data_IF_089845848943
#
_entry.id   IF_089845848943
#
_cell.length_a   1.000
_cell.length_b   1.000
_cell.length_c   1.000
_cell.angle_alpha   90.00
_cell.angle_beta   90.00
_cell.angle_gamma   90.00
#
_symmetry.space_group_name_H-M   'P 1'
#
loop_
_entity.id
_entity.type
_entity.pdbx_description
1 polymer ?
#
# COMPACT_ATOMS: atom_id res chain seq x y z
N UNK A 1 39.64 20.07 -30.21
CA UNK A 1 39.03 20.03 -29.24
C UNK A 1 37.39 19.57 -29.22
N UNK A 2 37.16 17.91 -28.82
CA UNK A 2 36.10 17.35 -29.01
C UNK A 2 34.66 18.34 -28.18
N UNK A 3 33.93 18.24 -29.45
CA UNK A 3 32.52 18.91 -29.35
C UNK A 3 32.01 17.96 -27.68
N UNK A 4 31.42 18.98 -26.72
CA UNK A 4 30.68 18.42 -25.58
C UNK A 4 29.42 17.89 -25.88
N UNK A 5 29.10 16.57 -26.41
CA UNK A 5 27.61 16.31 -27.41
C UNK A 5 26.77 16.61 -26.06
N UNK A 6 26.00 17.50 -25.91
CA UNK A 6 24.34 17.76 -24.90
C UNK A 6 23.67 16.32 -24.72
N UNK A 7 24.11 15.67 -24.55
CA UNK A 7 22.88 13.92 -24.46
C UNK A 7 21.52 14.97 -24.61
N UNK A 8 20.85 14.20 -25.07
CA UNK A 8 19.08 14.41 -24.87
C UNK A 8 18.54 13.18 -24.93
N UNK A 9 17.39 13.01 -23.45
CA UNK A 9 17.47 12.13 -23.36
C UNK A 9 17.09 11.47 -21.81
N UNK A 10 16.58 12.33 -20.96
CA UNK A 10 15.67 11.86 -19.57
C UNK A 10 13.58 12.76 -20.02
N UNK A 11 13.22 13.13 -20.53
CA UNK A 11 11.86 12.97 -21.01
C UNK A 11 11.01 12.29 -19.59
N UNK A 12 11.53 12.42 -18.48
CA UNK A 12 10.72 12.16 -17.58
C UNK A 12 9.53 12.96 -16.82
N UNK A 13 8.53 13.27 -16.41
CA UNK A 13 8.34 14.55 -15.60
C UNK A 13 9.66 14.63 -13.82
N UNK A 14 9.86 15.74 -14.44
CA UNK A 14 11.23 15.70 -12.92
C UNK A 14 10.14 15.61 -11.42
N UNK A 15 10.09 14.54 -10.96
CA UNK A 15 10.15 14.79 -9.64
C UNK A 15 10.69 14.67 -9.00
N UNK A 16 10.33 15.54 -8.08
CA UNK A 16 11.41 16.57 -6.81
C UNK A 16 11.57 15.51 -5.78
N UNK A 17 12.64 15.81 -4.93
CA UNK A 17 13.29 14.97 -3.96
C UNK A 17 12.01 14.91 -2.33
N UNK A 18 11.29 15.82 -2.22
CA UNK A 18 9.67 15.87 -1.56
C UNK A 18 8.97 14.70 -2.14
N UNK A 19 8.86 14.42 -3.65
CA UNK A 19 8.14 13.37 -4.36
C UNK A 19 6.81 14.19 -5.30
N UNK A 20 7.38 15.65 -5.51
CA UNK A 20 6.12 16.48 -6.23
C UNK A 20 6.46 16.57 -7.68
N UNK A 21 5.60 16.54 -8.29
CA UNK A 21 5.42 16.38 -10.33
C UNK A 21 5.79 17.90 -10.76
N UNK A 22 6.90 18.04 -11.58
CA UNK A 22 6.76 19.22 -12.37
C UNK A 22 6.53 19.44 -13.64
N UNK A 23 5.33 19.64 -14.90
CA UNK A 23 5.27 19.55 -15.76
C UNK A 23 6.29 20.07 -17.15
N UNK A 24 7.49 19.61 -17.21
CA UNK A 24 8.22 19.44 -18.50
C UNK A 24 7.70 18.88 -19.76
N UNK A 25 7.62 20.07 -20.40
CA UNK A 25 6.74 19.77 -22.11
C UNK A 25 7.64 19.24 -22.94
N UNK A 26 6.67 17.86 -22.75
CA UNK A 26 8.54 16.65 -24.03
C UNK A 26 7.68 15.57 -24.08
N UNK A 27 8.12 15.16 -25.91
CA UNK A 27 7.45 13.94 -26.44
C UNK A 27 6.08 13.14 -26.53
N UNK A 28 5.89 12.69 -27.57
CA UNK A 28 4.59 11.91 -27.62
C UNK A 28 5.09 10.62 -26.93
N UNK A 29 5.11 10.37 -25.91
CA UNK A 29 5.03 8.84 -25.23
C UNK A 29 4.31 8.10 -25.55
N UNK A 30 4.99 6.19 -25.58
CA UNK A 30 4.35 5.46 -26.46
C UNK A 30 2.81 4.80 -25.45
N UNK A 31 3.52 4.89 -23.98
CA UNK A 31 2.80 4.19 -23.22
C UNK A 31 2.17 5.45 -21.96
N UNK A 32 2.05 6.29 -21.81
CA UNK A 32 2.28 7.86 -20.88
C UNK A 32 1.29 7.54 -19.50
N UNK A 33 0.85 5.87 -19.64
CA UNK A 33 0.28 5.44 -18.34
C UNK A 33 1.11 4.46 -17.43
N UNK A 34 2.21 3.65 -18.46
CA UNK A 34 3.18 2.85 -17.45
C UNK A 34 4.09 3.85 -16.93
N UNK A 35 4.26 5.18 -17.42
CA UNK A 35 5.27 6.20 -17.29
C UNK A 35 4.85 7.03 -16.12
N UNK A 36 3.68 7.38 -15.92
CA UNK A 36 2.88 8.21 -15.01
C UNK A 36 3.16 7.46 -13.21
N UNK A 37 2.46 6.32 -13.98
CA UNK A 37 2.68 5.06 -12.67
C UNK A 37 4.24 5.05 -12.15
N UNK A 38 5.22 5.07 -12.89
CA UNK A 38 6.65 4.68 -12.64
C UNK A 38 7.02 5.99 -11.96
N UNK A 39 6.90 7.28 -12.33
CA UNK A 39 7.37 8.46 -12.01
C UNK A 39 6.31 8.40 -10.32
N UNK A 40 5.02 8.03 -10.16
CA UNK A 40 4.31 8.22 -9.00
C UNK A 40 4.83 7.20 -7.85
N UNK A 41 5.32 6.12 -8.05
CA UNK A 41 6.04 5.15 -7.50
C UNK A 41 7.66 5.64 -6.92
N UNK A 42 8.41 6.36 -8.00
CA UNK A 42 9.98 7.40 -7.21
C UNK A 42 9.64 7.98 -6.91
N UNK A 43 8.29 9.23 -6.92
CA UNK A 43 7.78 10.25 -5.93
C UNK A 43 7.43 9.60 -4.53
N UNK A 44 6.71 8.78 -4.20
CA UNK A 44 6.42 8.00 -3.02
C UNK A 44 7.50 7.61 -2.44
N UNK A 45 9.13 7.04 -3.09
CA UNK A 45 9.75 5.79 -2.72
C UNK A 45 10.53 7.43 -1.72
N UNK A 46 10.53 9.00 -2.80
CA UNK A 46 11.56 9.71 -2.22
C UNK A 46 10.89 10.44 -0.81
N UNK A 47 9.33 10.56 -0.65
CA UNK A 47 8.56 10.92 0.52
C UNK A 47 8.52 10.03 1.40
N UNK A 48 8.95 8.89 1.35
CA UNK A 48 8.74 7.49 1.96
C UNK A 48 10.51 7.63 2.78
N UNK A 49 11.67 7.83 2.04
CA UNK A 49 12.81 7.99 2.26
C UNK A 49 13.24 9.44 3.27
N UNK A 50 12.49 10.33 3.04
CA UNK A 50 12.24 11.86 3.81
C UNK A 50 11.91 11.49 5.04
N UNK A 51 10.83 10.68 5.46
CA UNK A 51 10.13 10.20 6.37
C UNK A 51 11.16 9.10 7.45
N UNK A 52 12.49 8.68 7.17
CA UNK A 52 13.56 7.73 7.44
C UNK A 52 12.77 6.38 7.86
N UNK A 53 11.71 6.13 7.29
CA UNK A 53 11.76 4.75 6.14
C UNK A 53 12.52 3.58 5.78
N UNK A 54 12.44 2.72 6.80
CA UNK A 54 13.57 1.41 6.20
C UNK A 54 13.44 1.23 4.50
N UNK A 55 15.07 1.04 3.77
CA UNK A 55 14.25 0.49 2.48
C UNK A 55 14.04 -0.70 2.87
N UNK A 56 13.70 -1.87 2.71
CA UNK A 56 12.89 -2.96 2.68
C UNK A 56 11.38 -2.94 2.80
N UNK A 57 11.08 -1.96 3.62
CA UNK A 57 9.69 -1.07 3.46
C UNK A 57 9.28 -1.11 2.59
N UNK A 58 9.96 0.48 2.14
CA UNK A 58 10.04 1.28 1.21
C UNK A 58 9.80 -0.08 0.06
N UNK A 59 10.59 -0.98 -0.34
CA UNK A 59 10.76 -1.96 -1.55
C UNK A 59 9.00 -2.55 -1.49
N UNK A 60 9.38 -3.22 -0.43
CA UNK A 60 7.94 -3.97 -0.06
C UNK A 60 6.82 -3.65 -0.49
N UNK A 61 6.38 -2.07 0.07
CA UNK A 61 5.48 -1.42 -0.48
C UNK A 61 4.89 -1.05 -1.81
N UNK A 62 6.09 -0.58 -2.43
CA UNK A 62 6.08 -0.08 -4.22
C UNK A 62 6.22 -1.65 -4.52
N UNK A 63 6.66 -2.80 -4.29
CA UNK A 63 6.06 -3.92 -4.89
C UNK A 63 4.93 -4.52 -4.96
N UNK A 64 4.18 -4.20 -3.62
CA UNK A 64 2.80 -4.40 -3.38
C UNK A 64 1.52 -3.50 -4.69
N UNK A 65 2.28 -2.45 -4.59
CA UNK A 65 1.28 -1.18 -5.66
C UNK A 65 1.51 -1.83 -6.82
N UNK A 66 2.43 -2.15 -7.44
CA UNK A 66 2.92 -2.74 -8.70
C UNK A 66 2.08 -4.26 -8.61
N UNK A 67 1.71 -4.94 -7.58
CA UNK A 67 1.33 -6.71 -7.44
C UNK A 67 0.09 -6.25 -7.46
N UNK A 68 -0.65 -5.25 -7.15
CA UNK A 68 -2.25 -4.54 -7.21
C UNK A 68 -2.65 -3.82 -8.83
N UNK A 69 -1.73 -3.24 -9.37
CA UNK A 69 -1.70 -3.35 -10.39
C UNK A 69 -1.98 -4.35 -11.38
N UNK A 70 -0.89 -5.19 -11.48
CA UNK A 70 -0.57 -6.18 -12.18
C UNK A 70 -1.98 -7.81 -12.04
N UNK A 71 -2.30 -7.39 -11.05
CA UNK A 71 -3.90 -8.18 -10.69
C UNK A 71 -5.01 -7.75 -11.00
N UNK A 72 -5.27 -6.52 -11.26
CA UNK A 72 -6.35 -5.74 -11.67
C UNK A 72 -6.10 -5.36 -13.28
N UNK A 73 -4.81 -5.14 -13.40
CA UNK A 73 -5.07 -4.56 -15.35
C UNK A 73 -5.35 -3.33 -15.00
N UNK A 74 -5.57 -2.52 -13.82
CA UNK A 74 -5.99 -1.11 -13.65
C UNK A 74 -4.92 -0.12 -13.59
N UNK A 75 -5.02 1.15 -13.40
CA UNK A 75 -4.22 2.17 -13.19
C UNK A 75 -4.97 3.12 -12.18
N UNK A 76 -3.90 3.36 -11.33
CA UNK A 76 -4.09 4.22 -9.64
C UNK A 76 -5.48 5.31 -9.91
N UNK A 77 -5.57 5.70 -11.44
CA UNK A 77 -6.70 7.22 -11.46
C UNK A 77 -7.99 6.56 -12.06
N UNK A 78 -7.97 5.15 -11.97
CA UNK A 78 -9.06 3.86 -12.37
C UNK A 78 -10.06 2.86 -11.61
N UNK A 79 -8.59 3.04 -10.41
CA UNK A 79 -9.16 2.33 -8.89
C UNK A 79 -10.84 2.50 -8.46
N UNK A 80 -11.25 1.84 -8.11
CA UNK A 80 -12.59 1.84 -7.52
C UNK A 80 -12.85 0.93 -6.61
N UNK A 81 -13.73 1.14 -5.39
CA UNK A 81 -14.15 0.09 -4.47
C UNK A 81 -14.06 -1.12 -4.43
N UNK A 82 -14.84 -1.36 -5.85
CA UNK A 82 -15.25 -2.85 -6.27
C UNK A 82 -14.12 -3.50 -6.90
N UNK A 83 -12.98 -2.66 -7.45
CA UNK A 83 -11.60 -3.65 -8.03
C UNK A 83 -11.17 -4.22 -6.58
N UNK A 84 -11.05 -3.22 -5.41
CA UNK A 84 -10.32 -3.07 -4.23
C UNK A 84 -11.11 -5.05 -3.39
N UNK A 85 -12.50 -4.46 -3.35
CA UNK A 85 -12.79 -5.86 -3.08
C UNK A 85 -13.12 -6.92 -3.63
N UNK A 86 -12.72 -6.75 -4.96
CA UNK A 86 -12.31 -8.28 -5.72
C UNK A 86 -10.85 -8.76 -5.76
N UNK A 87 -10.33 -7.89 -5.34
CA UNK A 87 -8.72 -8.29 -4.93
C UNK A 87 -8.40 -8.99 -3.81
N UNK A 88 -9.27 -8.59 -2.86
CA UNK A 88 -9.00 -8.98 -1.47
C UNK A 88 -9.97 -10.26 -1.07
N UNK A 89 -11.07 -10.46 -2.21
CA UNK A 89 -11.67 -11.80 -2.55
C UNK A 89 -11.30 -13.00 -2.97
N UNK A 90 -10.43 -12.39 -3.69
CA UNK A 90 -9.51 -13.11 -4.71
C UNK A 90 -8.36 -13.71 -3.64
N UNK A 91 -7.49 -13.16 -2.69
CA UNK A 91 -6.33 -13.45 -1.73
C UNK A 91 -6.51 -14.23 -0.67
N UNK A 92 -8.22 -13.86 -0.22
CA UNK A 92 -8.61 -14.76 0.62
C UNK A 92 -9.22 -16.41 0.36
N UNK A 93 -10.22 -16.13 -0.89
CA UNK A 93 -10.75 -17.07 -1.82
C UNK A 93 -9.88 -18.04 -2.12
N UNK A 94 -8.68 -17.84 -2.74
CA UNK A 94 -8.00 -18.57 -3.97
C UNK A 94 -6.88 -18.83 -3.20
N UNK A 95 -5.98 -17.81 -2.36
CA UNK A 95 -4.39 -17.85 -2.15
C UNK A 95 -4.43 -18.15 -0.86
N UNK A 96 -5.54 -17.92 0.47
CA UNK A 96 -5.54 -18.55 1.40
C UNK A 96 -4.77 -18.25 2.28
N UNK A 97 -4.51 -16.55 1.94
CA UNK A 97 -2.86 -15.43 2.88
C UNK A 97 -3.51 -15.01 4.17
N UNK A 98 -3.22 -15.23 5.00
CA UNK A 98 -3.46 -15.10 6.43
C UNK A 98 -4.10 -13.46 6.56
N UNK A 99 -4.61 -13.33 7.81
CA UNK A 99 -5.53 -12.05 7.65
C UNK A 99 -4.66 -10.73 7.81
N UNK A 100 -3.41 -11.04 8.81
CA UNK A 100 -2.59 -10.60 9.10
C UNK A 100 -1.83 -9.74 7.99
N UNK A 101 -1.51 -10.38 6.87
CA UNK A 101 -0.83 -10.18 5.14
C UNK A 101 -1.74 -8.95 4.69
N UNK A 102 -3.77 -9.50 4.68
CA UNK A 102 -4.55 -8.59 4.12
C UNK A 102 -4.93 -7.28 5.08
N UNK A 103 -4.58 -7.09 6.41
CA UNK A 103 -4.85 -5.74 6.87
C UNK A 103 -2.96 -5.36 6.22
N UNK A 104 -1.84 -5.51 6.44
CA UNK A 104 -0.80 -4.74 5.92
C UNK A 104 -0.91 -4.69 4.24
N UNK A 105 -1.83 -5.58 3.29
CA UNK A 105 -1.47 -4.92 2.11
C UNK A 105 -2.49 -3.67 1.83
N UNK A 106 -4.08 -3.65 2.79
CA UNK A 106 -4.86 -2.49 3.17
C UNK A 106 -4.02 -1.18 3.24
N UNK A 107 -3.37 -1.37 4.51
CA UNK A 107 -2.61 -0.13 4.98
C UNK A 107 -1.45 0.34 3.63
N UNK A 108 -0.63 -0.73 3.06
CA UNK A 108 0.13 0.12 2.20
C UNK A 108 -0.39 0.70 0.99
N UNK A 109 -2.00 0.04 0.68
CA UNK A 109 -2.11 0.94 -0.56
C UNK A 109 -2.72 1.76 -0.06
N UNK A 110 -3.37 1.93 0.74
CA UNK A 110 -4.19 3.23 1.61
C UNK A 110 -2.79 4.42 1.50
N UNK A 111 -1.82 4.13 2.12
CA UNK A 111 -0.79 5.23 2.46
C UNK A 111 -0.46 5.40 0.72
N UNK A 112 -0.14 4.64 0.13
CA UNK A 112 -0.32 5.33 -1.79
C UNK A 112 -1.39 6.06 -2.01
N UNK A 113 -2.42 5.38 -2.10
CA UNK A 113 -3.70 6.57 -2.58
C UNK A 113 -3.74 7.90 -2.19
N UNK A 114 -3.73 7.77 -0.55
CA UNK A 114 -3.29 9.22 0.34
C UNK A 114 -2.53 9.85 0.08
N UNK A 115 -1.11 9.70 -1.05
CA UNK A 115 0.01 9.99 -1.41
C UNK A 115 -0.64 10.63 -2.95
N UNK A 116 -1.00 10.13 -3.42
CA UNK A 116 -1.39 10.51 -5.16
C UNK A 116 -2.82 11.43 -5.24
N UNK A 117 -3.49 11.18 -3.91
CA UNK A 117 -4.77 12.03 -4.07
C UNK A 117 -4.53 13.21 -3.50
N UNK A 118 -2.96 13.55 -2.64
CA UNK A 118 -3.01 14.81 -1.90
C UNK A 118 -2.74 16.18 -3.09
N UNK A 119 -3.53 17.06 -3.23
CA UNK A 119 -3.42 18.14 -3.77
C UNK A 119 -2.23 18.47 -3.80
N UNK A 120 -1.35 18.52 -2.51
CA UNK A 120 0.07 18.95 -1.98
C UNK A 120 1.34 18.53 -3.07
N UNK A 121 1.09 17.54 -3.76
CA UNK A 121 1.57 16.55 -4.48
C UNK A 121 1.49 17.04 -5.75
N UNK A 122 0.36 17.16 -6.26
CA UNK A 122 0.24 17.42 -7.61
C UNK A 122 -0.50 16.40 -8.93
N UNK A 123 -0.38 15.40 -8.38
CA UNK A 123 -0.73 13.74 -9.22
C UNK A 123 -2.07 14.48 -9.70
N UNK A 124 -3.10 14.85 -9.06
CA UNK A 124 -4.30 15.00 -9.38
C UNK A 124 -4.30 15.60 -10.96
N UNK A 125 -3.63 16.71 -10.78
CA UNK A 125 -3.91 17.44 -11.48
C UNK A 125 -2.97 17.22 -12.89
N UNK A 126 -2.40 16.39 -12.92
CA UNK A 126 -1.55 15.83 -14.00
C UNK A 126 -2.09 14.48 -14.72
N UNK A 127 -2.86 13.48 -13.71
CA UNK A 127 -3.81 12.28 -14.06
C UNK A 127 -4.70 13.10 -14.76
N UNK A 128 -5.83 14.48 -14.10
CA UNK A 128 -6.62 14.75 -14.98
C UNK A 128 -6.04 15.54 -16.19
N UNK A 129 -5.29 16.13 -16.68
CA UNK A 129 -5.00 16.42 -17.88
C UNK A 129 -4.37 15.38 -18.77
N UNK A 130 -3.53 14.21 -18.19
CA UNK A 130 -3.35 13.11 -19.53
C UNK A 130 -4.43 12.62 -19.55
N UNK A 131 -5.18 11.96 -18.57
CA UNK A 131 -6.40 10.44 -18.42
C UNK A 131 -7.66 11.46 -18.39
N UNK A 132 -7.94 12.36 -18.10
CA UNK A 132 -9.29 12.86 -17.98
C UNK A 132 -10.06 12.67 -16.68
N UNK A 133 -9.41 11.92 -15.58
CA UNK A 133 -9.13 11.39 -14.15
C UNK A 133 -8.43 11.69 -13.78
N UNK A 134 -8.87 11.32 -12.24
CA UNK A 134 -8.18 11.58 -11.16
C UNK A 134 -7.82 10.93 -10.01
N UNK A 135 -6.42 10.44 -9.21
CA UNK A 135 -6.37 9.12 -8.28
C UNK A 135 -7.65 10.03 -7.49
N UNK A 136 -8.07 8.80 -6.84
CA UNK A 136 -8.45 8.98 -5.14
C UNK A 136 -8.76 7.81 -4.78
N UNK A 137 -9.09 8.33 -2.94
CA UNK A 137 -8.98 7.55 -2.03
C UNK A 137 -9.78 6.74 -1.73
N UNK A 138 -9.74 5.08 -2.52
CA UNK A 138 -10.72 4.21 -2.47
C UNK A 138 -10.40 2.76 -0.91
N UNK A 139 -9.33 3.13 -0.53
CA UNK A 139 -9.20 2.39 0.69
C UNK A 139 -9.67 3.56 2.08
N UNK A 140 -11.09 2.92 1.81
CA UNK A 140 -11.87 3.65 3.70
C UNK A 140 -11.50 2.50 4.92
N UNK A 141 -11.51 3.09 5.60
CA UNK A 141 -11.40 2.57 7.47
C UNK A 141 -12.37 1.33 7.00
N UNK A 142 -12.01 0.12 6.74
CA UNK A 142 -12.58 -1.20 6.44
C UNK A 142 -12.68 -1.45 8.00
N UNK A 143 -13.94 -0.92 8.92
CA UNK A 143 -14.40 -1.64 9.85
C UNK A 143 -14.58 -3.12 9.30
N UNK A 144 -13.52 -3.84 9.98
CA UNK A 144 -13.71 -4.93 9.70
C UNK A 144 -14.94 -5.46 10.76
N UNK A 145 -15.75 -6.04 9.94
CA UNK A 145 -16.85 -6.48 10.42
C UNK A 145 -16.77 -7.26 11.67
N UNK A 146 -17.36 -6.62 12.63
CA UNK A 146 -17.98 -7.34 14.38
C UNK A 146 -18.96 -8.64 13.59
N UNK A 147 -18.48 -9.06 12.30
CA UNK A 147 -19.01 -10.61 11.83
C UNK A 147 -17.92 -11.54 11.09
N UNK A 148 -17.24 -11.77 11.91
CA UNK A 148 -17.02 -13.33 12.49
C UNK A 148 -16.13 -13.56 13.47
N UNK A 149 -17.17 -14.29 14.51
CA UNK A 149 -17.08 -14.99 15.49
C UNK A 149 -16.76 -16.15 15.16
N UNK A 150 -15.59 -16.44 14.30
CA UNK A 150 -15.08 -17.83 14.05
C UNK A 150 -13.28 -18.08 14.18
N UNK A 151 -13.21 -18.73 15.28
CA UNK A 151 -12.07 -19.25 14.96
C UNK A 151 -10.37 -19.11 14.25
N UNK A 152 -9.81 -18.13 15.22
CA UNK A 152 -8.23 -18.46 15.47
C UNK A 152 -8.59 -19.14 16.92
N UNK A 153 -8.67 -20.58 16.85
CA UNK A 153 -8.04 -21.11 18.09
C UNK A 153 -7.22 -22.34 17.23
N UNK A 154 -5.77 -21.19 17.62
CA UNK A 154 -4.75 -21.84 16.60
C UNK A 154 -4.44 -23.14 17.94
N UNK A 155 -4.56 -24.60 17.31
CA UNK A 155 -4.13 -25.46 18.30
C UNK A 155 -2.57 -26.47 18.49
N UNK A 156 -1.52 -24.70 17.81
CA UNK A 156 -0.53 -25.26 18.37
C UNK A 156 0.30 -24.80 20.11
N UNK A 157 -0.75 -23.70 20.45
CA UNK A 157 0.13 -23.56 21.61
C UNK A 157 -0.57 -24.25 22.93
N UNK A 158 0.24 -25.46 23.29
CA UNK A 158 0.45 -25.85 24.42
C UNK A 158 -0.23 -24.98 25.44
N UNK A 159 -1.22 -25.24 26.38
CA UNK A 159 -2.09 -24.54 27.12
C UNK A 159 -0.84 -24.71 28.38
N UNK A 160 -0.70 -23.37 29.06
CA UNK A 160 0.01 -23.59 30.36
C UNK A 160 -1.14 -24.20 31.43
N UNK A 161 -0.76 -25.08 32.13
CA UNK A 161 -1.48 -25.61 32.91
C UNK A 161 -1.59 -24.42 34.34
N UNK A 162 -2.11 -24.03 34.30
CA UNK A 162 -2.60 -23.13 35.48
C UNK A 162 -2.74 -24.14 36.88
N UNK A 163 -1.99 -25.14 37.56
CA UNK A 163 -2.31 -25.75 38.41
C UNK A 163 -2.97 -24.79 39.80
N UNK A 164 -4.50 -24.04 39.20
CA UNK A 164 -5.15 -23.80 40.54
C UNK A 164 -6.02 -25.16 40.57
N UNK A 165 -6.01 -26.07 41.47
CA UNK A 165 -7.22 -26.97 41.95
C UNK A 165 -7.28 -26.46 43.40
N UNK A 166 -8.29 -26.03 44.20
CA UNK A 166 -9.02 -26.07 45.42
C UNK A 166 -8.56 -25.59 46.10
N UNK A 167 -8.92 -24.60 46.98
CA UNK A 167 -9.74 -25.35 48.34
C UNK A 167 -9.22 -26.39 49.17
N UNK A 168 -8.91 -26.23 50.45
CA UNK A 168 -9.14 -27.14 51.29
C UNK A 168 -9.45 -26.33 52.76
N UNK A 169 -10.54 -25.66 53.27
CA UNK A 169 -10.74 -25.30 54.65
C UNK A 169 -10.51 -26.62 55.21
N UNK A 170 -10.07 -26.18 56.78
CA UNK A 170 -10.57 -26.84 58.05
C UNK A 170 -9.15 -26.43 59.07
N UNK A 171 -10.12 -25.54 59.93
CA UNK A 171 -10.30 -25.82 61.33
C UNK A 171 -8.69 -26.36 61.97
N UNK A 172 -7.78 -25.74 62.89
CA UNK A 172 -7.27 -25.90 64.37
C UNK A 172 -6.53 -25.68 64.99
N UNK A 173 -6.64 -24.61 66.02
CA UNK A 173 -5.23 -24.49 67.28
C UNK A 173 -4.24 -24.19 66.50
N UNK A 174 -3.44 -23.36 68.08
CA UNK A 174 -3.18 -23.42 69.01
C UNK A 174 -2.51 -21.96 70.04
N UNK A 175 -2.57 -22.06 71.11
CA UNK A 175 -2.12 -21.09 72.16
C UNK A 175 -2.32 -19.58 71.85
#
# INVERSE_FOLDING_TARGET
>A
MMHQMRHPGEAGLPVDKSGRVFLVGSVPLLHPEVQTVEEMLDGWRNQQLCRNLDHDTIDGRIGLVRRFIAHTNEYPWSWTPAIVEEFFADLRGIKGRAQSTARGYQNGLRLFCSYIADPDYGWDRVCEQRFGTHPAQVFFAWDTATHVQDNEQNPEKRPFTNRSCRTSSTTRMIR
#
